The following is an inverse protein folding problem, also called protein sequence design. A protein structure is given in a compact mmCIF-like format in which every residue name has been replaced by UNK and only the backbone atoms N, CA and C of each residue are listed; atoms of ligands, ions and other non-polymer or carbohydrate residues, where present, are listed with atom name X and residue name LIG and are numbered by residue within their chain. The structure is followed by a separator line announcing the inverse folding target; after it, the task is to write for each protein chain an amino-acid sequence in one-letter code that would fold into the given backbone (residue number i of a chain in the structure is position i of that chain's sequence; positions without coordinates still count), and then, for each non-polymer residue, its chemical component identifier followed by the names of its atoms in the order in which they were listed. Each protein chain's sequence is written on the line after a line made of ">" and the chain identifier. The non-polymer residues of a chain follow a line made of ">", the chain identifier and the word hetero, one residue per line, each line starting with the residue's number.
data_IF_215124837771
#
_entry.id   IF_215124837771
#
_cell.length_a   1.000
_cell.length_b   1.000
_cell.length_c   1.000
_cell.angle_alpha   90.00
_cell.angle_beta   90.00
_cell.angle_gamma   90.00
#
_symmetry.space_group_name_H-M   'P 1'
#
loop_
_entity.id
_entity.type
_entity.pdbx_description
1 polymer ?
#
# COMPACT_ATOMS: atom_id res chain seq x y z
N UNK A 1 20.10 7.76 5.42
CA UNK A 1 19.00 8.52 5.33
C UNK A 1 18.29 7.19 4.08
N UNK A 2 17.07 6.56 3.91
CA UNK A 2 16.86 5.91 3.19
C UNK A 2 15.44 5.98 2.86
N UNK A 3 14.65 6.70 2.02
CA UNK A 3 13.49 7.05 1.55
C UNK A 3 13.07 5.93 1.55
N UNK A 4 13.23 4.98 0.51
CA UNK A 4 12.36 4.00 -0.03
C UNK A 4 11.86 3.24 1.48
N UNK A 5 13.03 2.76 2.16
CA UNK A 5 12.71 2.60 4.11
C UNK A 5 11.96 3.11 4.48
N UNK A 6 11.85 4.21 4.89
CA UNK A 6 11.47 5.16 5.54
C UNK A 6 9.76 5.40 5.21
N UNK A 7 9.50 5.40 4.11
CA UNK A 7 8.29 5.15 3.56
C UNK A 7 7.68 4.30 3.61
N UNK A 8 8.05 2.99 3.69
CA UNK A 8 7.55 1.72 3.88
C UNK A 8 7.21 1.16 5.41
N UNK A 9 7.82 1.89 5.95
CA UNK A 9 7.81 1.77 7.73
C UNK A 9 6.44 2.48 8.06
N UNK A 10 6.48 3.50 7.65
CA UNK A 10 5.61 4.57 8.18
C UNK A 10 4.46 4.51 7.86
N UNK A 11 4.43 3.56 6.29
CA UNK A 11 2.97 3.44 5.59
C UNK A 11 2.29 2.29 7.07
N UNK A 12 2.98 1.46 7.26
CA UNK A 12 3.03 -0.24 7.40
C UNK A 12 2.58 -0.07 9.02
N UNK A 13 3.13 1.14 9.49
CA UNK A 13 2.93 1.65 11.11
C UNK A 13 1.19 2.24 10.96
N UNK A 14 1.30 2.99 10.08
CA UNK A 14 -0.26 4.02 10.35
C UNK A 14 -1.37 2.75 9.52
N UNK A 15 -0.90 2.05 8.79
CA UNK A 15 -1.76 0.70 8.38
C UNK A 15 -2.63 -0.36 9.17
N UNK A 16 -1.70 -0.82 10.43
CA UNK A 16 -1.23 -1.50 11.50
C UNK A 16 -2.40 -0.43 12.57
N UNK A 17 -2.73 0.40 13.24
CA UNK A 17 -3.26 1.11 13.60
C UNK A 17 -4.36 1.04 13.01
N UNK A 18 -4.88 1.23 12.12
CA UNK A 18 -6.27 1.55 11.23
C UNK A 18 -6.82 -0.15 11.52
N UNK A 19 -6.45 -0.82 10.82
CA UNK A 19 -6.24 -2.77 10.70
C UNK A 19 -5.66 -3.31 11.49
N UNK A 20 -5.83 -3.52 12.22
CA UNK A 20 -5.33 -4.45 13.59
C UNK A 20 -5.24 -6.02 13.07
N UNK A 21 -4.27 -6.80 13.25
CA UNK A 21 -4.10 -8.13 12.68
C UNK A 21 -4.50 -8.66 11.55
N UNK A 22 -4.55 -7.43 10.49
CA UNK A 22 -5.12 -7.37 9.18
C UNK A 22 -3.83 -6.95 7.90
N UNK A 23 -2.79 -6.39 8.29
CA UNK A 23 -1.68 -6.09 7.63
C UNK A 23 -0.66 -7.17 7.70
N UNK A 24 0.05 -7.13 6.32
CA UNK A 24 0.86 -8.39 5.95
C UNK A 24 2.20 -7.71 5.13
N UNK A 25 3.00 -7.83 5.43
CA UNK A 25 4.28 -7.41 4.41
C UNK A 25 4.88 -8.55 4.04
N UNK A 26 6.11 -8.53 3.51
CA UNK A 26 7.13 -9.07 2.65
C UNK A 26 6.69 -10.30 2.42
N UNK A 27 5.65 -11.19 2.83
CA UNK A 27 5.43 -12.55 2.38
C UNK A 27 4.06 -12.30 3.02
N UNK A 28 3.38 -13.23 1.84
CA UNK A 28 1.90 -13.17 1.64
C UNK A 28 1.81 -13.98 2.82
N UNK A 29 0.32 -13.77 3.52
CA UNK A 29 0.36 -14.62 4.90
C UNK A 29 -0.41 -15.92 4.66
N UNK A 30 -0.18 -17.08 5.84
CA UNK A 30 -0.11 -18.30 5.42
C UNK A 30 -1.39 -18.45 5.39
N UNK A 31 -2.03 -20.02 4.68
CA UNK A 31 -2.62 -20.37 4.76
C UNK A 31 -3.93 -20.40 5.53
N UNK A 32 -5.05 -20.35 5.22
CA UNK A 32 -6.24 -20.08 6.77
C UNK A 32 -6.10 -18.83 7.46
N UNK A 33 -5.41 -17.58 6.88
CA UNK A 33 -5.74 -16.31 7.75
C UNK A 33 -6.62 -15.57 7.01
N UNK A 34 -7.48 -15.33 7.92
CA UNK A 34 -9.07 -14.46 7.78
C UNK A 34 -8.93 -13.62 6.96
N UNK A 35 -10.06 -13.41 5.92
CA UNK A 35 -10.49 -12.13 4.96
C UNK A 35 -10.74 -11.48 5.52
N UNK A 36 -11.32 -9.99 5.07
CA UNK A 36 -9.88 -9.52 4.31
C UNK A 36 -8.60 -9.43 4.92
N UNK A 37 -7.89 -8.43 4.07
CA UNK A 37 -6.56 -8.11 4.41
C UNK A 37 -5.95 -7.29 3.41
N UNK A 38 -4.89 -6.85 4.22
CA UNK A 38 -4.04 -5.84 3.65
C UNK A 38 -2.75 -6.04 4.05
N UNK A 39 -2.08 -5.94 1.95
CA UNK A 39 -1.06 -6.65 1.99
C UNK A 39 -0.53 -5.29 1.35
N UNK A 40 0.92 -5.09 2.39
CA UNK A 40 1.80 -4.12 1.76
C UNK A 40 2.83 -4.57 0.56
N UNK A 41 3.06 -4.93 -0.41
CA UNK A 41 3.82 -5.57 -1.24
C UNK A 41 5.11 -4.65 -2.15
N UNK A 42 5.53 -4.65 -3.33
CA UNK A 42 6.93 -4.13 -3.61
C UNK A 42 6.45 -2.29 -3.97
N UNK A 43 7.90 -2.14 -3.66
CA UNK A 43 7.88 -0.55 -3.88
C UNK A 43 9.46 -0.73 -4.68
N UNK A 44 9.11 0.57 -5.34
CA UNK A 44 10.16 1.08 -6.36
C UNK A 44 10.28 2.42 -6.24
N UNK A 45 11.95 2.61 -6.10
CA UNK A 45 12.54 4.64 -5.66
C UNK A 45 13.26 4.76 -7.41
N UNK A 46 12.82 5.57 -7.28
CA UNK A 46 13.24 6.43 -8.94
C UNK A 46 14.25 7.72 -7.85
N UNK A 47 15.65 7.67 -8.35
CA UNK A 47 16.16 9.33 -7.84
C UNK A 47 16.53 10.34 -9.24
N UNK A 48 15.69 11.67 -8.92
CA UNK A 48 16.10 12.62 -9.61
C UNK A 48 17.56 13.10 -9.15
N UNK A 49 18.29 13.07 -10.22
CA UNK A 49 19.67 13.92 -10.17
C UNK A 49 19.42 15.31 -10.06
N UNK A 50 20.28 15.61 -8.98
CA UNK A 50 19.96 16.93 -8.40
C UNK A 50 21.37 17.36 -7.59
N UNK A 51 22.09 18.04 -8.24
CA UNK A 51 23.30 18.56 -7.10
C UNK A 51 23.49 19.11 -5.99
N UNK A 52 22.35 19.32 -5.19
CA UNK A 52 22.36 20.34 -3.97
C UNK A 52 21.57 19.54 -3.12
N UNK A 53 20.17 18.59 -3.56
CA UNK A 53 19.47 18.21 -2.92
C UNK A 53 18.88 16.53 -3.31
N UNK A 54 18.17 15.68 -2.32
CA UNK A 54 18.11 14.40 -2.65
C UNK A 54 16.49 14.60 -2.62
N UNK A 55 15.72 14.16 -3.65
CA UNK A 55 15.08 13.84 -4.03
C UNK A 55 14.58 13.04 -5.01
N UNK A 56 13.24 12.52 -5.11
CA UNK A 56 12.62 11.49 -6.22
C UNK A 56 11.65 11.00 -6.28
N UNK A 57 11.01 9.81 -6.42
CA UNK A 57 9.59 9.20 -6.36
C UNK A 57 9.96 8.05 -5.75
N UNK A 58 8.92 7.43 -4.74
CA UNK A 58 8.97 6.10 -4.50
C UNK A 58 7.34 5.50 -4.56
N UNK A 59 7.07 4.51 -5.07
CA UNK A 59 6.04 3.83 -5.84
C UNK A 59 5.73 2.78 -4.58
N UNK A 60 4.34 2.90 -4.16
CA UNK A 60 4.15 1.63 -3.26
C UNK A 60 3.12 0.88 -4.10
N UNK A 61 2.92 -0.24 -4.12
CA UNK A 61 2.03 -1.41 -4.55
C UNK A 61 1.26 -2.07 -3.08
N UNK A 62 0.23 -1.53 -2.70
CA UNK A 62 -1.20 -2.02 -2.13
C UNK A 62 -1.73 -2.81 -2.12
N UNK A 63 -2.27 -4.04 -1.63
CA UNK A 63 -3.24 -4.90 -2.02
C UNK A 63 -4.21 -5.13 -1.30
N UNK A 64 -5.44 -5.71 -1.19
CA UNK A 64 -6.94 -5.60 -0.32
C UNK A 64 -7.33 -6.82 -0.70
N UNK A 65 -7.42 -8.12 -0.10
CA UNK A 65 -7.79 -9.27 -0.86
C UNK A 65 -9.35 -9.56 0.03
N UNK A 66 -10.29 -9.98 -0.39
CA UNK A 66 -11.31 -10.41 -0.07
C UNK A 66 -11.80 -12.43 -0.47
N UNK A 67 -12.70 -13.05 0.03
CA UNK A 67 -12.90 -14.52 -0.11
C UNK A 67 -14.52 -14.63 -0.35
N UNK A 68 -15.18 -12.96 -0.12
CA UNK A 68 -16.56 -13.08 -0.50
C UNK A 68 -16.72 -12.06 -1.48
N UNK A 69 -17.12 -12.88 -2.74
CA UNK A 69 -17.07 -11.89 -4.48
C UNK A 69 -18.33 -11.21 -3.79
N UNK A 70 -19.42 -10.84 -3.37
CA UNK A 70 -20.32 -10.11 -2.58
C UNK A 70 -19.92 -8.81 -2.17
N UNK A 71 -18.49 -8.85 -1.28
CA UNK A 71 -18.15 -7.63 -0.72
C UNK A 71 -17.26 -6.92 -1.61
N UNK A 72 -17.00 -6.67 -2.73
CA UNK A 72 -16.23 -6.06 -3.81
C UNK A 72 -16.83 -4.14 -2.88
N UNK A 73 -17.61 -4.36 -2.13
CA UNK A 73 -17.71 -2.72 -1.68
C UNK A 73 -16.91 -2.54 -0.30
N UNK A 74 -16.70 -3.59 0.64
CA UNK A 74 -16.05 -3.70 1.70
C UNK A 74 -14.66 -3.40 1.08
N UNK A 75 -13.85 -4.14 -0.03
CA UNK A 75 -12.38 -3.67 -0.74
C UNK A 75 -12.32 -2.71 -1.16
N UNK A 76 -13.79 -2.18 -1.40
CA UNK A 76 -13.55 -0.20 -2.22
C UNK A 76 -13.34 0.13 -0.74
N UNK A 77 -14.14 0.32 0.42
CA UNK A 77 -13.40 1.03 1.25
C UNK A 77 -12.43 0.82 2.11
N UNK A 78 -11.86 -0.22 2.13
CA UNK A 78 -10.70 -0.67 3.07
C UNK A 78 -9.57 0.01 1.85
N UNK A 79 -9.51 0.16 0.84
CA UNK A 79 -8.92 0.71 -0.06
C UNK A 79 -8.83 1.94 -0.27
N UNK A 80 -10.01 2.80 -0.15
CA UNK A 80 -10.41 4.49 0.75
C UNK A 80 -9.72 4.49 1.99
N UNK A 81 -9.98 4.04 2.55
CA UNK A 81 -8.84 3.63 3.77
C UNK A 81 -7.71 4.13 3.84
N UNK A 82 -7.15 3.02 2.95
CA UNK A 82 -5.61 2.81 2.88
C UNK A 82 -4.95 4.32 2.06
N UNK A 83 -6.04 4.74 1.15
CA UNK A 83 -5.45 6.13 0.60
C UNK A 83 -5.57 7.04 1.29
N UNK A 84 -6.24 7.27 2.01
CA UNK A 84 -6.67 8.54 3.41
C UNK A 84 -5.30 8.40 4.33
N UNK A 85 -4.55 6.99 4.44
CA UNK A 85 -3.46 6.73 5.35
C UNK A 85 -2.22 7.87 4.83
N UNK A 86 -2.47 7.46 3.17
CA UNK A 86 -1.08 7.53 2.43
C UNK A 86 -1.10 9.05 2.15
N UNK A 87 -2.54 9.65 1.95
CA UNK A 87 -2.44 10.90 2.02
C UNK A 87 -2.49 12.29 3.12
N UNK A 88 -2.45 11.21 3.95
CA UNK A 88 -1.91 11.90 5.32
C UNK A 88 -0.71 11.94 6.30
N UNK A 89 0.33 11.33 5.29
CA UNK A 89 1.66 11.10 5.67
C UNK A 89 2.17 12.16 4.29
N UNK A 90 3.03 13.26 5.46
CA UNK A 90 3.75 14.25 4.92
C UNK A 90 5.07 14.27 5.39
N UNK A 91 5.34 13.37 6.16
CA UNK A 91 6.68 13.69 6.61
C UNK A 91 7.27 12.45 7.23
N UNK A 92 8.30 12.47 7.11
CA UNK A 92 8.95 11.00 8.08
C UNK A 92 9.79 11.70 8.63
N UNK A 93 10.87 10.83 9.23
CA UNK A 93 11.85 11.88 10.14
C UNK A 93 12.95 12.71 9.30
N UNK A 94 13.31 12.03 8.37
CA UNK A 94 14.43 12.90 7.60
C UNK A 94 13.55 13.14 5.71
N UNK A 95 12.12 12.77 5.79
CA UNK A 95 12.00 13.26 4.41
C UNK A 95 10.32 14.10 4.07
N UNK A 96 9.97 15.11 3.40
CA UNK A 96 8.29 15.63 3.41
C UNK A 96 8.12 14.54 2.07
N UNK A 97 6.80 14.23 2.51
CA UNK A 97 6.30 13.42 1.53
C UNK A 97 4.93 13.79 0.48
N UNK A 98 5.07 13.67 -0.14
CA UNK A 98 3.53 14.36 -1.24
C UNK A 98 3.08 12.89 -2.20
N UNK A 99 1.94 13.08 -2.41
CA UNK A 99 1.60 11.80 -3.57
C UNK A 99 1.51 12.77 -4.46
N UNK A 100 1.90 11.79 -5.49
CA UNK A 100 1.82 12.61 -7.00
C UNK A 100 1.19 11.62 -7.73
N UNK A 101 0.69 10.41 -7.81
CA UNK A 101 -0.10 10.02 -8.98
C UNK A 101 -0.63 8.45 -8.05
N UNK A 102 -2.25 7.88 -8.02
CA UNK A 102 -2.81 6.94 -7.62
C UNK A 102 -3.36 6.37 -8.49
N UNK A 103 -3.19 4.91 -8.84
CA UNK A 103 -3.61 4.21 -9.99
C UNK A 103 -4.62 2.85 -8.61
N UNK A 104 -5.90 2.79 -9.11
CA UNK A 104 -6.57 2.02 -7.91
C UNK A 104 -7.56 0.98 -9.47
N UNK A 105 -7.44 -0.52 -8.99
CA UNK A 105 -7.94 -1.36 -9.95
C UNK A 105 -8.38 -2.56 -8.92
N UNK A 106 -9.76 -3.25 -9.08
CA UNK A 106 -10.59 -3.98 -8.10
C UNK A 106 -10.96 -5.27 -9.53
N UNK A 107 -10.24 -6.17 -9.48
CA UNK A 107 -10.14 -7.52 -9.69
C UNK A 107 -10.82 -8.87 -8.94
N UNK A 108 -11.58 -9.82 -10.11
CA UNK A 108 -11.74 -11.02 -9.81
C UNK A 108 -10.83 -11.86 -9.80
N UNK A 109 -9.96 -12.50 -8.94
CA UNK A 109 -9.22 -13.76 -9.30
C UNK A 109 -9.64 -15.10 -9.02
N UNK A 110 -9.67 -16.08 -9.76
CA UNK A 110 -9.99 -17.43 -9.75
C UNK A 110 -9.07 -18.07 -9.56
N UNK A 111 -7.67 -18.28 -9.41
CA UNK A 111 -6.65 -18.61 -9.74
C UNK A 111 -6.35 -19.79 -8.89
N UNK A 112 -7.27 -19.56 -7.40
CA UNK A 112 -7.09 -20.60 -6.26
C UNK A 112 -8.13 -21.37 -6.01
N UNK A 113 -9.17 -21.34 -7.28
CA UNK A 113 -10.38 -22.69 -7.15
C UNK A 113 -11.50 -21.98 -6.15
N UNK A 114 -10.87 -21.30 -5.84
CA UNK A 114 -11.84 -20.32 -4.94
C UNK A 114 -12.33 -18.44 -5.42
N UNK A 115 -13.45 -17.98 -5.43
CA UNK A 115 -13.22 -16.81 -6.02
C UNK A 115 -12.89 -15.51 -4.97
N UNK A 116 -12.08 -14.79 -5.53
CA UNK A 116 -11.34 -14.23 -4.46
C UNK A 116 -12.12 -12.77 -5.45
N UNK A 117 -12.04 -11.26 -4.45
CA UNK A 117 -11.83 -9.89 -4.79
C UNK A 117 -10.30 -9.17 -4.37
N UNK A 118 -9.73 -9.29 -5.48
CA UNK A 118 -8.25 -8.40 -5.65
C UNK A 118 -8.30 -7.00 -5.50
N UNK A 119 -7.99 -5.83 -4.52
CA UNK A 119 -7.95 -4.54 -5.09
C UNK A 119 -5.93 -4.09 -5.22
N UNK A 120 -6.24 -3.35 -5.65
CA UNK A 120 -4.69 -3.03 -5.75
C UNK A 120 -4.37 -1.49 -6.20
N UNK A 121 -3.68 -1.21 -5.30
CA UNK A 121 -3.03 0.16 -5.25
C UNK A 121 -1.95 0.44 -5.62
N UNK A 122 -1.79 0.94 -6.67
CA UNK A 122 -0.36 1.75 -6.72
C UNK A 122 -0.23 2.88 -6.42
N UNK A 123 0.62 3.49 -5.43
CA UNK A 123 0.60 5.11 -5.10
C UNK A 123 2.17 5.30 -5.10
N UNK A 124 2.42 6.68 -5.82
CA UNK A 124 3.55 6.78 -6.08
C UNK A 124 3.47 8.16 -5.39
N UNK A 125 4.82 7.93 -4.06
CA UNK A 125 5.26 9.55 -3.52
C UNK A 125 6.29 10.25 -4.30
N UNK A 126 6.29 11.28 -4.25
CA UNK A 126 7.50 11.68 -4.36
C UNK A 126 8.18 12.39 -3.13
N UNK A 127 9.59 12.64 -3.06
CA UNK A 127 9.91 12.68 -1.65
C UNK A 127 11.23 13.96 -1.81
N UNK A 128 11.42 14.75 -0.63
CA UNK A 128 12.69 15.60 -1.02
C UNK A 128 13.39 15.93 0.47
#
# INVERSE_FOLDING_TARGET
>A
MDPQQELFTAVLVELRKRYPDQVYDTFLPPEGTPYPFVYLADNQQVDVQNKTAISGNVSQTIHVWHDNPRQRGTVSQMMLGVKRICYSLEHTEHFAWMIKNVTQRILSDNTTGQPLVHGILEIEFSFS
#
